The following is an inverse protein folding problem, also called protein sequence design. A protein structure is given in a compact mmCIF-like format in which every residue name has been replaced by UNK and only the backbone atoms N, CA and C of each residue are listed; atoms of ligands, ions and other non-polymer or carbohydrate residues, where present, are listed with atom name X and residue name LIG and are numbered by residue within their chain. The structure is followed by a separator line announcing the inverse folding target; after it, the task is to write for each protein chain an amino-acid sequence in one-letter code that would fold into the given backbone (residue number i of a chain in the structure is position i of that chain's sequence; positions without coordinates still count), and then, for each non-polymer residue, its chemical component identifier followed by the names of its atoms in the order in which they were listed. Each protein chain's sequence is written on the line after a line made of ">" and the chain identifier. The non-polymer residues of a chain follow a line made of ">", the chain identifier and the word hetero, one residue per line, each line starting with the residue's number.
data_IF_819626513374
#
_entry.id   IF_819626513374
#
_cell.length_a   1.000
_cell.length_b   1.000
_cell.length_c   1.000
_cell.angle_alpha   90.00
_cell.angle_beta   90.00
_cell.angle_gamma   90.00
#
_symmetry.space_group_name_H-M   'P 1'
#
loop_
_entity.id
_entity.type
_entity.pdbx_description
1 polymer ?
#
# COMPACT_ATOMS: atom_id res chain seq x y z
N UNK A 1 -22.47 -3.41 11.44
CA UNK A 1 -23.86 -3.78 10.61
C UNK A 1 -23.66 -3.83 9.45
N UNK A 2 -22.72 -3.35 8.33
CA UNK A 2 -22.40 -3.98 7.14
C UNK A 2 -22.16 -5.41 7.27
N UNK A 3 -20.85 -6.05 8.43
CA UNK A 3 -20.86 -7.53 8.25
C UNK A 3 -22.09 -8.32 8.47
N UNK A 4 -22.72 -7.98 9.14
CA UNK A 4 -24.15 -8.79 9.59
C UNK A 4 -25.21 -8.73 7.97
N UNK A 5 -25.08 -7.33 7.96
CA UNK A 5 -26.47 -7.25 6.34
C UNK A 5 -25.47 -8.18 5.23
N UNK A 6 -23.91 -8.55 5.23
CA UNK A 6 -23.63 -9.41 4.00
C UNK A 6 -23.70 -10.65 4.26
N UNK A 7 -23.77 -11.67 5.72
CA UNK A 7 -24.02 -12.68 6.12
C UNK A 7 -25.71 -12.94 5.66
N UNK A 8 -26.15 -12.05 6.15
CA UNK A 8 -27.54 -12.92 5.95
C UNK A 8 -28.26 -12.21 4.85
N UNK A 9 -27.67 -11.52 3.56
CA UNK A 9 -27.42 -11.49 1.84
C UNK A 9 -28.63 -10.70 2.31
N UNK A 10 -28.87 -9.05 3.10
CA UNK A 10 -29.71 -8.37 3.16
C UNK A 10 -28.89 -7.44 2.47
N UNK A 11 -29.41 -7.11 0.54
CA UNK A 11 -28.79 -5.66 -0.14
C UNK A 11 -29.18 -4.89 0.47
N UNK A 12 -30.52 -4.28 0.65
CA UNK A 12 -31.00 -2.75 1.20
C UNK A 12 -30.46 -2.33 2.65
N UNK A 13 -29.91 -3.36 3.53
CA UNK A 13 -29.44 -3.01 4.83
C UNK A 13 -27.49 -2.74 4.91
N UNK A 14 -27.16 -3.56 3.80
CA UNK A 14 -26.14 -3.18 3.15
C UNK A 14 -25.88 -2.16 2.27
N UNK A 15 -26.32 -1.96 1.55
CA UNK A 15 -26.07 -0.46 1.09
C UNK A 15 -26.76 0.78 1.96
N UNK A 16 -27.46 0.65 3.02
CA UNK A 16 -27.68 1.61 4.24
C UNK A 16 -26.69 1.82 5.06
N UNK A 17 -25.56 0.72 5.22
CA UNK A 17 -24.62 0.49 6.22
C UNK A 17 -23.28 0.68 5.50
N UNK A 18 -23.29 1.24 4.42
CA UNK A 18 -22.45 1.13 3.26
C UNK A 18 -22.57 2.81 3.34
N UNK A 19 -23.19 3.22 3.01
CA UNK A 19 -23.71 4.48 2.83
C UNK A 19 -23.17 5.78 3.94
N UNK A 20 -23.58 4.67 5.58
CA UNK A 20 -23.55 5.16 6.73
C UNK A 20 -21.97 4.99 7.05
N UNK A 21 -21.12 4.21 6.26
CA UNK A 21 -19.83 4.38 6.76
C UNK A 21 -19.24 5.36 6.22
N UNK A 22 -19.47 5.59 5.01
CA UNK A 22 -19.37 6.18 3.72
C UNK A 22 -19.31 8.16 4.69
N UNK A 23 -20.49 8.08 5.05
CA UNK A 23 -20.63 9.40 5.76
C UNK A 23 -20.05 9.86 6.79
N UNK A 24 -19.23 8.92 7.44
CA UNK A 24 -18.52 8.91 8.97
C UNK A 24 -17.26 9.30 8.53
N UNK A 25 -16.76 8.73 7.60
CA UNK A 25 -15.51 9.17 7.03
C UNK A 25 -14.98 10.58 7.13
N UNK A 26 -13.92 10.85 7.73
CA UNK A 26 -13.10 12.39 8.41
C UNK A 26 -11.87 11.78 8.02
N UNK A 27 -11.29 13.14 8.22
CA UNK A 27 -9.99 13.30 7.90
C UNK A 27 -9.17 12.91 9.11
N UNK A 28 -10.21 13.14 10.26
CA UNK A 28 -9.60 12.44 11.48
C UNK A 28 -9.36 11.12 11.34
N UNK A 29 -10.45 10.34 11.37
CA UNK A 29 -10.29 8.48 11.24
C UNK A 29 -10.06 8.26 10.01
N UNK A 30 -9.57 8.39 8.86
CA UNK A 30 -9.56 7.66 7.58
C UNK A 30 -8.74 7.07 7.80
N UNK A 31 -7.48 7.17 8.52
CA UNK A 31 -6.37 6.52 8.60
C UNK A 31 -6.74 5.25 9.44
N UNK A 32 -7.60 5.46 10.58
CA UNK A 32 -7.60 4.37 11.68
C UNK A 32 -8.35 3.60 11.11
N UNK A 33 -9.63 3.90 10.22
CA UNK A 33 -10.60 3.35 9.69
C UNK A 33 -10.07 2.19 8.48
N UNK A 34 -9.11 2.55 7.63
CA UNK A 34 -8.25 1.71 6.74
C UNK A 34 -7.52 0.80 7.43
N UNK A 35 -6.89 0.97 8.70
CA UNK A 35 -6.31 0.03 9.56
C UNK A 35 -7.35 -0.77 9.90
N UNK A 36 -8.49 -1.06 9.51
CA UNK A 36 -9.70 -1.74 9.87
C UNK A 36 -9.42 -3.13 9.87
N UNK A 37 -9.78 -4.30 10.49
CA UNK A 37 -10.37 -5.42 9.79
C UNK A 37 -11.53 -5.17 8.93
N UNK A 38 -12.44 -4.20 8.66
CA UNK A 38 -13.14 -4.59 7.95
C UNK A 38 -12.61 -4.05 6.43
N UNK A 39 -11.98 -2.93 5.84
CA UNK A 39 -11.49 -2.80 5.00
C UNK A 39 -10.46 -4.13 4.12
N UNK A 40 -9.76 -4.62 4.86
CA UNK A 40 -9.32 -5.68 4.60
C UNK A 40 -10.36 -7.18 4.26
N UNK A 41 -11.48 -7.32 4.83
CA UNK A 41 -12.27 -8.35 4.32
C UNK A 41 -13.76 -7.61 3.58
N UNK A 42 -13.60 -6.27 2.95
CA UNK A 42 -14.60 -6.14 2.13
C UNK A 42 -14.04 -4.94 1.00
N UNK A 43 -13.64 -5.55 -0.10
CA UNK A 43 -12.78 -4.73 -1.07
C UNK A 43 -13.33 -3.73 -1.47
N UNK A 44 -14.54 -3.32 -1.45
CA UNK A 44 -15.74 -2.42 -1.53
C UNK A 44 -15.57 -1.14 -0.74
N UNK A 45 -15.22 -1.59 0.35
CA UNK A 45 -15.09 -0.68 1.48
C UNK A 45 -13.71 -0.01 1.59
N UNK A 46 -12.69 -0.66 1.51
CA UNK A 46 -11.60 -0.59 1.22
C UNK A 46 -11.48 0.21 -0.22
N UNK A 47 -11.59 0.34 -1.12
CA UNK A 47 -11.53 1.28 -2.60
C UNK A 47 -12.48 2.93 -1.70
N UNK A 48 -13.63 2.61 -1.17
CA UNK A 48 -14.03 3.98 -1.23
C UNK A 48 -13.31 4.41 0.31
N UNK A 49 -13.15 3.76 1.04
CA UNK A 49 -11.92 4.54 1.98
C UNK A 49 -10.81 4.81 1.59
N UNK A 50 -10.35 4.33 0.58
CA UNK A 50 -8.58 4.70 -0.05
C UNK A 50 -9.20 6.41 -0.76
N UNK A 51 -11.00 6.35 -1.94
CA UNK A 51 -11.05 7.39 -2.53
C UNK A 51 -10.88 8.66 -1.30
N UNK A 52 -11.83 8.17 -0.02
CA UNK A 52 -11.56 9.60 0.68
C UNK A 52 -10.04 9.71 1.75
N UNK A 53 -9.41 8.84 1.01
CA UNK A 53 -8.14 8.84 2.07
C UNK A 53 -7.24 9.93 1.13
N UNK A 54 -7.84 9.66 -0.25
CA UNK A 54 -7.24 10.62 -1.94
C UNK A 54 -7.52 12.15 -1.44
N UNK A 55 -9.22 11.95 -1.15
CA UNK A 55 -9.81 13.17 -1.39
C UNK A 55 -8.93 14.43 0.01
N UNK A 56 -8.54 13.80 1.08
CA UNK A 56 -7.91 13.98 2.03
C UNK A 56 -6.42 14.51 2.49
N UNK A 57 -5.78 13.72 0.87
CA UNK A 57 -4.44 13.66 1.34
C UNK A 57 -3.60 14.93 1.42
N UNK A 58 -4.37 15.82 0.98
CA UNK A 58 -3.72 17.33 1.41
C UNK A 58 -3.66 18.56 2.55
N UNK A 59 -4.54 17.33 3.40
CA UNK A 59 -5.38 17.59 4.52
C UNK A 59 -4.04 17.63 5.59
N UNK A 60 -3.91 18.91 6.72
CA UNK A 60 -2.64 18.98 7.66
C UNK A 60 -2.69 17.26 8.82
N UNK A 61 -3.96 16.87 8.77
CA UNK A 61 -4.23 16.24 9.96
C UNK A 61 -4.09 14.47 9.25
N UNK A 62 -4.39 14.73 7.94
CA UNK A 62 -3.81 13.38 7.11
C UNK A 62 -2.28 13.43 7.12
N UNK A 63 -2.22 14.74 6.28
CA UNK A 63 -0.52 14.52 6.43
C UNK A 63 0.79 14.28 7.48
N UNK A 64 -0.17 14.04 9.14
CA UNK A 64 0.77 14.61 10.03
C UNK A 64 0.52 12.96 10.54
N UNK A 65 -0.74 11.76 10.48
CA UNK A 65 -0.83 10.91 10.65
C UNK A 65 -0.06 9.62 9.76
N UNK A 66 -0.51 10.14 8.42
CA UNK A 66 0.00 9.41 7.13
C UNK A 66 1.16 8.73 6.86
N UNK A 67 2.61 8.70 7.62
CA UNK A 67 3.61 8.55 7.85
C UNK A 67 3.42 7.00 9.14
N UNK A 68 2.53 7.35 9.73
CA UNK A 68 2.15 6.17 10.73
C UNK A 68 1.30 4.63 10.14
N UNK A 69 0.69 5.07 9.21
CA UNK A 69 0.06 3.99 8.32
C UNK A 69 1.21 3.77 7.36
N UNK A 70 2.04 3.94 6.71
CA UNK A 70 2.84 3.73 6.07
C UNK A 70 3.90 2.65 7.20
N UNK A 71 4.09 3.31 7.93
CA UNK A 71 5.18 2.28 9.35
C UNK A 71 4.29 1.01 9.52
N UNK A 72 3.20 0.90 9.83
CA UNK A 72 2.28 -0.66 9.95
C UNK A 72 2.34 -1.28 8.86
N UNK A 73 1.95 -0.92 7.55
CA UNK A 73 2.20 -1.16 6.41
C UNK A 73 3.24 -2.14 6.03
N UNK A 74 4.63 -1.56 6.56
CA UNK A 74 6.39 -1.84 6.63
C UNK A 74 6.16 -3.19 7.33
N UNK A 75 5.47 -2.85 8.63
CA UNK A 75 5.71 -3.71 9.78
C UNK A 75 5.02 -5.12 9.52
N UNK A 76 4.44 -4.94 8.44
CA UNK A 76 3.57 -6.21 8.31
C UNK A 76 1.97 -6.21 9.13
N UNK A 77 1.11 -5.00 9.82
CA UNK A 77 0.80 -5.60 10.69
C UNK A 77 -0.64 -4.66 9.74
N UNK A 78 -0.46 -4.70 8.79
CA UNK A 78 -2.02 -5.03 7.62
C UNK A 78 -1.74 -5.80 6.67
N UNK A 79 -2.90 -6.37 6.75
CA UNK A 79 -2.37 -7.84 5.71
C UNK A 79 -3.06 -7.08 4.46
N UNK A 80 -3.80 -5.94 4.24
CA UNK A 80 -4.23 -5.30 2.91
C UNK A 80 -3.34 -3.59 2.97
N UNK A 81 -2.60 -3.70 3.44
CA UNK A 81 -1.71 -2.49 2.90
C UNK A 81 -0.86 -2.05 2.27
N UNK A 82 -0.75 -3.18 1.04
CA UNK A 82 0.14 -3.55 -0.53
C UNK A 82 -1.40 -2.77 -0.74
N UNK A 83 -2.57 -3.18 -0.91
CA UNK A 83 -3.49 -2.98 -1.43
C UNK A 83 -4.27 -1.25 -1.67
N UNK A 84 -3.81 -0.97 -0.51
CA UNK A 84 -3.89 0.34 0.10
C UNK A 84 -3.37 1.65 -0.65
N UNK A 85 -1.95 1.10 -0.74
CA UNK A 85 -0.71 1.64 -1.26
C UNK A 85 -0.99 1.72 -3.26
N UNK A 86 -1.16 0.53 -3.75
CA UNK A 86 -1.54 -0.01 -4.85
C UNK A 86 -2.59 1.28 -5.30
N UNK A 87 -3.79 1.17 -4.63
CA UNK A 87 -4.82 2.05 -5.43
C UNK A 87 -4.92 3.06 -5.05
N UNK A 88 -3.62 3.99 -4.11
CA UNK A 88 -3.76 5.09 -3.61
C UNK A 88 -2.76 5.50 -5.09
N UNK A 89 -1.36 4.93 -5.00
CA UNK A 89 -1.04 5.54 -6.18
C UNK A 89 -1.65 5.19 -7.97
N UNK A 90 -2.04 4.17 -7.69
CA UNK A 90 -3.14 4.10 -9.04
C UNK A 90 -4.18 5.41 -9.07
N UNK A 91 -4.78 6.17 -8.51
CA UNK A 91 -5.83 7.18 -8.43
C UNK A 91 -4.80 8.56 -8.27
N UNK A 92 -3.47 8.49 -7.94
CA UNK A 92 -2.53 9.73 -8.46
C UNK A 92 -1.97 9.47 -9.57
N UNK A 93 -2.16 8.46 -9.93
CA UNK A 93 -1.21 8.44 -11.46
C UNK A 93 -2.48 8.92 -12.82
N UNK A 94 -3.63 8.36 -12.43
CA UNK A 94 -4.68 9.18 -12.78
C UNK A 94 -5.20 10.07 -13.04
N UNK A 95 -4.73 10.94 -11.67
CA UNK A 95 -5.05 12.27 -11.73
C UNK A 95 -4.34 13.23 -12.49
N UNK A 96 -2.99 12.70 -12.41
CA UNK A 96 -1.50 13.53 -13.03
C UNK A 96 -1.51 13.27 -14.32
N UNK A 97 -1.56 12.02 -14.77
CA UNK A 97 -1.41 11.07 -15.71
C UNK A 97 -2.62 10.48 -16.18
N UNK A 98 -3.67 11.42 -16.98
CA UNK A 98 -5.02 10.97 -16.96
C UNK A 98 -4.34 10.07 -18.84
N UNK A 99 -4.53 8.38 -18.92
CA UNK A 99 -4.53 7.92 -19.92
C UNK A 99 -5.37 8.49 -20.99
N UNK A 100 -4.11 9.10 -21.85
CA UNK A 100 -4.72 9.32 -23.17
C UNK A 100 -4.76 7.79 -23.57
N UNK A 101 -6.34 7.39 -23.77
CA UNK A 101 -6.87 6.25 -25.04
C UNK A 101 -5.91 6.84 -26.25
N UNK A 102 -5.89 7.33 -27.00
CA UNK A 102 -5.19 7.33 -28.62
C UNK A 102 -6.13 6.23 -28.91
N UNK A 103 -7.23 6.59 -28.95
CA UNK A 103 -8.39 5.56 -30.31
C UNK A 103 -7.27 5.56 -31.12
N UNK A 104 -7.24 4.48 -31.67
CA UNK A 104 -6.54 4.17 -32.57
C UNK A 104 -7.09 5.31 -34.05
N UNK A 105 -6.87 6.20 -34.34
CA UNK A 105 -6.89 6.80 -35.74
C UNK A 105 -5.20 6.89 -36.28
N UNK A 106 -4.70 6.97 -36.62
CA UNK A 106 -3.06 7.00 -37.37
C UNK A 106 -3.69 7.36 -38.97
N UNK A 107 -3.39 8.73 -39.11
CA UNK A 107 -3.72 8.91 -40.57
C UNK A 107 -2.22 8.11 -40.55
N UNK A 108 -2.49 7.65 -42.21
CA UNK A 108 -1.36 7.03 -42.73
C UNK A 108 -0.61 7.56 -43.41
N UNK A 109 0.69 7.45 -42.57
CA UNK A 109 2.30 8.09 -43.23
C UNK A 109 2.44 7.95 -44.61
N UNK A 110 1.86 9.00 -45.73
CA UNK A 110 2.74 8.98 -46.88
C UNK A 110 4.08 8.69 -46.42
N UNK A 111 4.71 7.50 -46.86
CA UNK A 111 6.57 7.37 -46.93
C UNK A 111 6.81 8.71 -48.62
N UNK A 112 8.11 9.43 -48.08
CA UNK A 112 9.00 9.91 -48.90
C UNK A 112 9.96 8.86 -48.51
N UNK A 113 10.34 8.50 -50.04
CA UNK A 113 11.64 7.50 -50.50
C UNK A 113 13.00 7.47 -50.32
N UNK A 114 13.34 6.36 -49.29
CA UNK A 114 14.87 6.33 -49.53
C UNK A 114 15.81 7.70 -49.21
N UNK A 115 16.04 7.60 -48.02
CA UNK A 115 17.52 7.83 -47.42
C UNK A 115 18.30 6.90 -46.30
N UNK A 116 19.47 6.25 -47.02
CA UNK A 116 20.18 5.10 -45.99
C UNK A 116 20.47 6.44 -44.91
N UNK A 117 20.05 6.34 -43.73
CA UNK A 117 20.50 6.38 -42.35
C UNK A 117 21.01 5.76 -41.86
N UNK A 118 22.31 5.41 -41.62
CA UNK A 118 23.37 4.21 -40.91
C UNK A 118 23.40 4.94 -39.53
N UNK A 119 22.89 4.14 -38.79
CA UNK A 119 22.53 4.27 -37.00
C UNK A 119 24.47 3.75 -36.53
N UNK A 120 25.04 4.61 -36.51
CA UNK A 120 26.17 4.09 -35.24
C UNK A 120 25.74 4.36 -34.06
N UNK A 121 25.30 2.45 -33.72
CA UNK A 121 25.34 2.66 -31.87
C UNK A 121 26.80 2.92 -31.31
N UNK A 122 27.03 4.03 -30.92
CA UNK A 122 28.36 4.33 -30.17
C UNK A 122 28.01 5.70 -29.00
N UNK A 123 26.75 6.27 -29.09
CA UNK A 123 27.44 7.76 -28.72
C UNK A 123 25.39 8.20 -27.67
N UNK A 124 25.22 7.41 -26.90
CA UNK A 124 24.42 8.02 -25.61
C UNK A 124 24.92 6.95 -24.36
N UNK A 125 25.22 8.48 -23.40
CA UNK A 125 25.93 7.85 -22.45
C UNK A 125 27.85 7.74 -21.83
N UNK A 126 27.98 9.14 -22.11
CA UNK A 126 29.31 9.08 -21.11
C UNK A 126 29.11 9.70 -19.31
N UNK A 127 28.00 10.59 -19.09
CA UNK A 127 27.87 11.25 -18.33
C UNK A 127 27.05 10.86 -16.73
N UNK A 128 26.94 9.60 -16.66
CA UNK A 128 26.32 9.01 -14.94
C UNK A 128 27.29 8.12 -14.32
N UNK A 129 28.62 8.20 -14.78
CA UNK A 129 29.58 7.13 -14.08
C UNK A 129 30.64 8.06 -13.05
N UNK A 130 30.51 8.90 -13.17
CA UNK A 130 31.19 10.12 -12.43
C UNK A 130 30.79 10.89 -11.05
N UNK A 131 30.02 9.79 -10.20
CA UNK A 131 29.53 10.62 -8.99
C UNK A 131 29.10 9.24 -7.94
N UNK A 132 29.97 8.06 -7.85
CA UNK A 132 30.01 7.81 -6.89
C UNK A 132 31.25 7.47 -5.86
N UNK A 133 31.29 8.02 -4.94
CA UNK A 133 32.45 7.89 -4.07
C UNK A 133 33.07 6.99 -3.61
N UNK A 134 34.18 6.62 -3.74
CA UNK A 134 35.02 5.36 -2.98
C UNK A 134 34.68 4.73 -1.95
N UNK A 135 34.45 3.48 -2.02
CA UNK A 135 33.97 2.83 -0.50
C UNK A 135 35.36 1.83 -0.78
N UNK A 136 36.65 2.24 -0.26
CA UNK A 136 37.92 0.95 0.42
C UNK A 136 37.71 1.09 1.74
N UNK A 137 37.16 -0.51 1.93
CA UNK A 137 37.70 -0.89 3.22
C UNK A 137 37.77 -0.48 4.85
N UNK A 138 36.51 -0.95 5.72
CA UNK A 138 37.23 -1.12 6.54
C UNK A 138 36.32 -2.42 7.11
N UNK A 139 37.39 -3.58 7.61
CA UNK A 139 37.41 -4.56 8.30
C UNK A 139 36.05 -4.77 9.61
N UNK A 140 35.38 -5.65 9.70
CA UNK A 140 34.62 -5.66 10.97
C UNK A 140 33.68 -6.99 11.19
N UNK A 141 34.15 -7.95 10.82
CA UNK A 141 33.24 -9.22 11.25
C UNK A 141 33.20 -8.73 12.97
N UNK A 142 31.89 -8.61 13.71
CA UNK A 142 31.49 -8.91 14.98
C UNK A 142 30.28 -9.67 14.53
N UNK A 143 30.04 -10.85 14.65
CA UNK A 143 28.72 -11.54 14.78
C UNK A 143 28.35 -11.69 16.54
N UNK A 144 27.16 -10.55 16.86
CA UNK A 144 26.20 -10.89 17.95
C UNK A 144 25.60 -12.08 18.14
N UNK A 145 25.83 -12.38 19.24
CA UNK A 145 25.19 -13.78 19.77
C UNK A 145 23.35 -13.93 20.34
N UNK A 146 22.40 -14.73 19.50
CA UNK A 146 20.90 -14.94 20.13
C UNK A 146 21.48 -15.28 21.55
N UNK A 147 20.19 -14.44 22.73
CA UNK A 147 20.11 -14.83 23.73
C UNK A 147 19.06 -15.97 23.77
N UNK A 148 19.59 -17.13 24.23
CA UNK A 148 18.83 -18.71 24.44
C UNK A 148 18.06 -18.33 25.38
N UNK A 149 17.14 -18.93 25.35
CA UNK A 149 16.62 -20.01 27.04
C UNK A 149 16.27 -19.40 27.93
N UNK A 150 14.86 -19.02 28.89
CA UNK A 150 15.28 -19.77 29.71
C UNK A 150 14.08 -21.11 29.93
N UNK A 151 13.79 -22.10 29.77
CA UNK A 151 12.89 -23.00 30.48
C UNK A 151 13.15 -22.67 32.00
N UNK A 152 12.06 -22.17 32.16
CA UNK A 152 11.46 -22.93 33.98
C UNK A 152 10.04 -23.61 33.84
N UNK A 153 9.95 -25.24 33.62
CA UNK A 153 8.95 -25.76 34.01
C UNK A 153 9.20 -25.50 36.14
N UNK A 154 7.60 -25.43 36.45
CA UNK A 154 7.83 -25.56 37.63
C UNK A 154 5.88 -26.40 38.38
N UNK A 155 6.05 -27.71 38.24
CA UNK A 155 5.05 -28.50 38.86
C UNK A 155 3.32 -28.09 39.15
N UNK A 156 2.42 -28.59 38.69
CA UNK A 156 1.16 -29.36 39.25
C UNK A 156 1.86 -29.87 40.44
N UNK A 157 0.46 -29.00 41.20
CA UNK A 157 0.09 -29.46 42.79
C UNK A 157 -1.51 -29.82 42.46
N UNK A 158 -1.83 -31.22 42.10
CA UNK A 158 -3.00 -31.66 42.87
C UNK A 158 -2.77 -31.62 43.81
N UNK A 159 -3.64 -31.06 44.60
CA UNK A 159 -4.38 -31.66 46.02
C UNK A 159 -5.77 -32.26 45.66
N UNK A 160 -5.81 -33.39 45.80
CA UNK A 160 -7.17 -34.55 46.16
C UNK A 160 -6.67 -34.72 48.12
N UNK A 161 -7.40 -34.94 48.64
CA UNK A 161 -7.84 -35.70 50.10
C UNK A 161 -8.23 -34.17 50.51
N UNK A 162 -9.42 -34.72 51.32
CA UNK A 162 -10.49 -35.28 51.62
C UNK A 162 -11.56 -35.44 52.84
N UNK A 163 -12.31 -35.94 52.87
CA UNK A 163 -13.19 -35.80 53.33
C UNK A 163 -14.85 -35.00 53.66
#
# INVERSE_FOLDING_TARGET
>A
MYRLACKIKHVELQDKAFAAIRSSLTEHNIIQELSSSLASRFPHILEMEVESLFQHVTTPTVKKDYPTLIKRIAGADLPHGADVLIQLHEKMLNQHYPRTVSSLSMPSPCMPSSEKFTFSVGELWPDLRSRLPDQDLVAGVTARPRPGGKKKGKKRQIVEEGM
#
